data_IF_179297260724
#
_entry.id   IF_179297260724
#
_cell.length_a   1.000
_cell.length_b   1.000
_cell.length_c   1.000
_cell.angle_alpha   90.00
_cell.angle_beta   90.00
_cell.angle_gamma   90.00
#
_symmetry.space_group_name_H-M   'P 1'
#
loop_
_entity.id
_entity.type
_entity.pdbx_description
1 polymer ?
#
# COMPACT_ATOMS: atom_id res chain seq x y z
N UNK A 1 2.19 -0.57 12.49
CA UNK A 1 2.22 1.01 11.91
C UNK A 1 2.49 0.86 10.35
N UNK A 2 2.00 1.22 9.87
CA UNK A 2 2.46 0.86 7.99
C UNK A 2 3.98 1.32 7.58
N UNK A 3 4.39 2.09 8.00
CA UNK A 3 5.52 2.96 7.49
C UNK A 3 7.09 2.14 8.51
N UNK A 4 6.65 1.96 9.67
CA UNK A 4 7.67 1.00 10.86
C UNK A 4 7.65 -0.57 10.10
N UNK A 5 6.19 -0.98 9.71
CA UNK A 5 5.91 -2.90 9.36
C UNK A 5 6.97 -3.01 8.15
N UNK A 6 6.52 -4.32 7.83
CA UNK A 6 7.04 -5.21 6.99
C UNK A 6 6.99 -4.44 5.09
N UNK A 7 7.39 -4.84 4.29
CA UNK A 7 7.61 -4.29 2.75
C UNK A 7 6.17 -5.16 2.08
N UNK A 8 5.58 -6.05 3.01
CA UNK A 8 4.45 -7.09 2.63
C UNK A 8 3.51 -6.30 3.17
N UNK A 9 3.28 -5.01 4.20
CA UNK A 9 2.14 -4.91 5.20
C UNK A 9 1.73 -3.82 3.77
N UNK A 10 3.14 -2.90 3.30
CA UNK A 10 2.90 -2.07 2.71
C UNK A 10 2.18 -2.34 1.10
N UNK A 11 2.62 -3.64 0.66
CA UNK A 11 2.32 -4.14 -0.59
C UNK A 11 1.17 -4.41 -0.66
N UNK A 12 0.42 -5.25 0.65
CA UNK A 12 -1.13 -5.55 0.89
C UNK A 12 -2.09 -3.46 0.80
N UNK A 13 -1.62 -2.94 1.38
CA UNK A 13 -2.31 -1.69 1.24
C UNK A 13 -2.36 -1.17 -0.03
N UNK A 14 -1.69 -1.73 -1.19
CA UNK A 14 -1.51 -1.40 -2.67
C UNK A 14 -2.64 -1.95 -3.26
N UNK A 15 -2.07 -3.83 -3.13
CA UNK A 15 -3.38 -4.60 -3.70
C UNK A 15 -4.25 -4.56 -3.10
N UNK A 16 -4.55 -4.45 -1.52
CA UNK A 16 -5.80 -4.31 -1.60
C UNK A 16 -7.06 -3.19 -1.95
N UNK A 17 -6.45 -1.89 -2.03
CA UNK A 17 -7.34 -0.89 -2.74
C UNK A 17 -7.04 -1.02 -4.07
N UNK A 18 -6.46 -1.57 -5.13
CA UNK A 18 -6.31 -1.60 -6.18
C UNK A 18 -7.29 -2.56 -6.43
N UNK A 19 -7.53 -3.72 -5.68
CA UNK A 19 -8.10 -4.93 -6.16
C UNK A 19 -9.85 -4.25 -5.99
N UNK A 20 -10.18 -3.64 -4.63
CA UNK A 20 -11.62 -2.69 -4.84
C UNK A 20 -11.64 -2.72 -5.82
N UNK A 21 -10.75 -1.53 -6.80
CA UNK A 21 -11.00 -0.71 -7.87
C UNK A 21 -10.55 -1.34 -8.90
N UNK A 22 -10.09 -1.79 -9.00
CA UNK A 22 -10.06 -3.24 -10.68
C UNK A 22 -10.16 -4.27 -10.47
N UNK A 23 -11.25 -5.03 -10.89
CA UNK A 23 -11.19 -6.68 -10.58
C UNK A 23 -10.45 -7.14 -11.65
N UNK A 24 -10.12 -6.66 -12.74
CA UNK A 24 -8.66 -7.06 -13.54
C UNK A 24 -7.51 -7.36 -12.68
N UNK A 25 -7.10 -6.42 -12.21
CA UNK A 25 -6.34 -6.34 -11.03
C UNK A 25 -6.06 -7.24 -10.06
N UNK A 26 -6.89 -7.79 -9.47
CA UNK A 26 -7.13 -8.75 -8.47
C UNK A 26 -6.96 -10.73 -9.73
N UNK A 27 -7.37 -10.48 -10.64
CA UNK A 27 -7.01 -12.04 -11.76
C UNK A 27 -5.49 -11.51 -12.08
N UNK A 28 -4.87 -10.60 -12.32
CA UNK A 28 -3.32 -10.46 -12.26
C UNK A 28 -2.42 -10.75 -11.54
N UNK A 29 -2.88 -10.46 -10.18
CA UNK A 29 -1.76 -10.63 -8.68
C UNK A 29 -2.20 -12.44 -8.84
N UNK A 30 -3.53 -12.36 -8.78
CA UNK A 30 -3.69 -14.40 -8.54
C UNK A 30 -3.02 -15.01 -9.42
N UNK A 31 -2.85 -14.78 -10.52
CA UNK A 31 -2.13 -15.39 -11.87
C UNK A 31 -0.68 -15.35 -11.28
N UNK A 32 -0.37 -13.90 -11.08
CA UNK A 32 1.12 -14.09 -10.91
C UNK A 32 1.53 -14.77 -9.10
N UNK A 33 0.55 -14.71 -8.69
CA UNK A 33 0.99 -15.60 -7.01
C UNK A 33 1.28 -16.99 -7.00
N UNK A 34 -0.12 -17.61 -8.20
CA UNK A 34 0.26 -19.00 -8.45
C UNK A 34 1.50 -19.09 -9.20
N UNK A 35 1.88 -18.95 -10.69
CA UNK A 35 3.09 -19.00 -11.04
C UNK A 35 4.26 -19.12 -10.46
N UNK A 36 4.60 -17.71 -9.56
CA UNK A 36 5.32 -17.60 -8.46
C UNK A 36 5.49 -18.75 -7.54
N UNK A 37 4.40 -19.41 -6.93
CA UNK A 37 4.50 -20.75 -6.46
C UNK A 37 4.96 -21.69 -7.05
N UNK A 38 4.51 -21.64 -8.69
CA UNK A 38 4.91 -22.86 -9.05
C UNK A 38 6.50 -23.11 -9.83
N UNK A 39 6.96 -21.66 -9.82
CA UNK A 39 8.12 -21.44 -10.18
C UNK A 39 9.14 -21.66 -8.73
N UNK A 40 8.82 -21.57 -7.71
CA UNK A 40 9.48 -21.84 -6.60
C UNK A 40 9.64 -23.13 -6.45
N UNK A 41 8.25 -23.90 -6.84
CA UNK A 41 8.91 -25.12 -6.29
C UNK A 41 9.61 -25.83 -7.63
N UNK A 42 9.55 -25.49 -9.00
CA UNK A 42 10.68 -25.72 -9.47
C UNK A 42 11.84 -25.75 -9.12
N UNK A 43 12.21 -24.46 -8.28
CA UNK A 43 13.46 -24.10 -7.71
C UNK A 43 13.61 -25.21 -6.68
N UNK A 44 12.91 -25.59 -6.00
CA UNK A 44 12.93 -26.67 -4.77
C UNK A 44 13.55 -27.79 -5.50
N UNK A 45 13.29 -28.37 -6.38
CA UNK A 45 13.55 -29.67 -6.92
C UNK A 45 15.06 -29.83 -7.34
N UNK A 46 15.07 -31.55 -7.07
CA UNK A 46 16.53 -32.17 -6.98
C UNK A 46 16.92 -31.82 -8.19
N UNK A 47 16.42 -31.70 -8.58
CA UNK A 47 17.05 -31.69 -10.77
C UNK A 47 15.93 -30.62 -11.38
N UNK A 48 16.73 -29.26 -11.07
CA UNK A 48 15.53 -27.93 -11.80
C UNK A 48 15.62 -28.05 -13.43
N UNK A 49 14.20 -28.57 -13.79
CA UNK A 49 13.53 -27.93 -15.15
C UNK A 49 13.82 -26.97 -15.78
N UNK A 50 15.21 -26.59 -16.39
CA UNK A 50 15.22 -25.58 -16.82
C UNK A 50 14.08 -24.73 -18.13
N UNK A 51 13.78 -25.40 -18.93
CA UNK A 51 12.40 -25.32 -19.82
C UNK A 51 11.18 -24.70 -19.28
N UNK A 52 10.78 -25.77 -17.99
CA UNK A 52 9.54 -24.89 -17.53
C UNK A 52 9.81 -24.19 -16.64
N UNK A 53 11.30 -23.78 -16.04
CA UNK A 53 11.64 -22.36 -15.03
C UNK A 53 11.75 -21.08 -15.84
N UNK A 54 11.99 -21.47 -17.18
CA UNK A 54 11.97 -19.97 -18.45
C UNK A 54 10.10 -19.97 -18.58
N UNK A 55 9.87 -21.05 -18.98
CA UNK A 55 8.20 -21.07 -19.22
C UNK A 55 7.70 -20.14 -18.21
N UNK A 56 7.93 -20.68 -16.41
CA UNK A 56 7.40 -20.17 -15.63
C UNK A 56 8.27 -18.36 -15.68
N UNK A 57 8.93 -17.86 -15.85
CA UNK A 57 9.50 -16.92 -15.47
C UNK A 57 9.05 -15.91 -16.58
N UNK A 58 8.67 -16.41 -18.12
CA UNK A 58 7.75 -15.66 -18.87
C UNK A 58 6.75 -15.08 -18.65
N UNK A 59 6.15 -16.15 -17.69
CA UNK A 59 4.43 -15.87 -17.33
C UNK A 59 4.61 -14.87 -16.34
N UNK A 60 5.25 -14.91 -15.36
CA UNK A 60 5.64 -14.18 -14.36
C UNK A 60 5.67 -12.57 -14.88
N UNK A 61 6.58 -12.19 -15.69
CA UNK A 61 6.85 -11.60 -16.49
C UNK A 61 5.67 -10.41 -17.27
N UNK A 62 4.86 -11.46 -18.03
CA UNK A 62 3.62 -11.13 -18.90
C UNK A 62 2.62 -10.49 -17.61
N UNK A 63 2.60 -11.37 -16.50
CA UNK A 63 1.47 -10.80 -15.62
C UNK A 63 2.08 -9.66 -14.51
N UNK A 64 3.37 -10.05 -14.35
CA UNK A 64 3.72 -8.83 -13.45
C UNK A 64 3.63 -6.75 -14.08
N UNK A 65 4.00 -6.78 -15.62
CA UNK A 65 3.64 -5.57 -16.01
C UNK A 65 2.49 -4.82 -15.90
N UNK A 66 1.01 -5.69 -16.11
CA UNK A 66 0.05 -4.82 -15.43
C UNK A 66 0.09 -4.22 -14.76
N UNK A 67 0.31 -5.22 -13.52
CA UNK A 67 0.13 -4.87 -11.85
C UNK A 67 1.32 -3.70 -11.54
N UNK A 68 2.64 -3.66 -12.41
CA UNK A 68 3.78 -2.76 -12.07
C UNK A 68 2.88 -1.27 -12.38
N UNK A 69 1.89 -1.29 -13.53
CA UNK A 69 1.23 -0.09 -14.23
C UNK A 69 0.17 0.32 -12.90
N UNK A 70 -0.57 -0.23 -12.91
CA UNK A 70 -1.38 0.02 -11.85
C UNK A 70 -1.19 0.71 -10.43
N UNK A 71 -0.25 0.20 -9.74
CA UNK A 71 0.82 0.54 -8.88
C UNK A 71 1.12 1.45 -8.73
N UNK A 72 1.98 1.90 -10.03
CA UNK A 72 2.83 3.67 -9.85
C UNK A 72 1.72 4.31 -10.59
N UNK A 73 0.27 4.05 -11.57
CA UNK A 73 -0.70 4.98 -11.23
C UNK A 73 -1.32 5.14 -10.21
N UNK A 74 -1.77 4.58 -9.14
CA UNK A 74 -2.38 4.57 -7.84
C UNK A 74 -1.07 5.20 -7.23
N UNK A 75 0.18 5.39 -7.02
CA UNK A 75 1.24 6.28 -6.29
C UNK A 75 0.82 7.43 -6.72
N UNK A 76 1.11 7.61 -7.99
CA UNK A 76 0.98 8.78 -8.69
C UNK A 76 -0.67 10.04 -8.52
N UNK A 77 -1.86 9.37 -8.33
CA UNK A 77 -2.58 9.80 -8.13
C UNK A 77 -3.35 9.86 -6.69
N UNK A 78 -2.73 9.12 -5.55
CA UNK A 78 -2.74 9.39 -4.19
C UNK A 78 -2.06 10.16 -3.45
N UNK A 79 -0.57 10.75 -4.33
CA UNK A 79 0.24 11.59 -4.04
C UNK A 79 -0.68 12.77 -4.25
N UNK A 80 -1.14 13.34 -4.87
CA UNK A 80 -1.84 14.11 -4.79
C UNK A 80 -2.84 14.89 -3.87
N UNK A 81 -3.63 13.99 -2.78
CA UNK A 81 -4.52 13.45 -2.53
C UNK A 81 -3.94 13.68 -0.75
N UNK A 82 -2.65 12.98 -1.10
CA UNK A 82 -1.74 13.08 0.35
C UNK A 82 -1.36 14.17 0.77
N UNK A 83 -0.78 14.84 -0.12
CA UNK A 83 -0.65 16.47 0.07
C UNK A 83 -1.31 16.72 0.86
N UNK A 84 -2.69 17.00 0.16
CA UNK A 84 -3.78 17.91 0.88
C UNK A 84 -4.28 17.62 2.15
N UNK A 85 -4.69 16.47 2.39
CA UNK A 85 -4.80 15.67 3.55
C UNK A 85 -3.89 15.86 4.80
N UNK A 86 -2.76 15.35 4.31
CA UNK A 86 -1.09 15.88 5.42
C UNK A 86 -1.36 17.29 5.79
N UNK A 87 -1.41 17.98 4.87
CA UNK A 87 -1.76 19.58 5.37
C UNK A 87 -2.51 20.17 5.70
N UNK A 88 -4.01 19.43 5.59
CA UNK A 88 -4.74 19.52 6.48
C UNK A 88 -4.98 19.23 7.98
N UNK A 89 -4.33 17.86 8.21
CA UNK A 89 -4.06 17.27 9.36
C UNK A 89 -3.09 17.51 10.37
N UNK A 90 -1.97 18.59 9.70
CA UNK A 90 -0.26 18.89 10.33
C UNK A 90 -0.43 20.29 10.63
N UNK A 91 -1.27 21.08 9.77
CA UNK A 91 -1.35 22.55 9.22
C UNK A 91 -0.20 23.09 9.09
N UNK A 92 1.36 21.86 8.44
CA UNK A 92 2.19 22.49 8.02
C UNK A 92 2.60 21.98 6.32
N UNK A 93 3.01 22.64 5.62
CA UNK A 93 3.25 23.09 4.64
C UNK A 93 4.60 21.81 3.99
N UNK A 94 4.45 21.03 5.03
CA UNK A 94 5.25 19.75 4.25
C UNK A 94 5.23 19.41 3.34
N UNK A 95 6.12 18.94 2.66
CA UNK A 95 6.30 18.03 1.31
C UNK A 95 6.74 16.42 1.53
N UNK A 96 5.15 16.09 1.72
CA UNK A 96 4.97 14.54 1.61
C UNK A 96 5.23 13.80 0.30
N UNK A 97 5.63 12.59 0.24
CA UNK A 97 5.84 12.23 -1.03
C UNK A 97 6.00 10.53 -0.87
N UNK A 98 4.99 9.32 -1.73
CA UNK A 98 4.68 8.22 -1.94
C UNK A 98 5.57 7.91 -3.25
N UNK A 99 7.20 7.44 -2.89
CA UNK A 99 7.07 6.85 -4.62
C UNK A 99 7.43 5.24 -4.22
N UNK A 100 7.02 4.69 -5.42
CA UNK A 100 6.63 3.26 -5.61
C UNK A 100 8.46 2.86 -6.50
N UNK A 101 9.25 1.92 -6.19
CA UNK A 101 10.65 1.14 -6.01
C UNK A 101 9.97 0.06 -6.90
N UNK A 102 9.68 -0.29 -8.43
CA UNK A 102 9.31 -1.63 -9.23
C UNK A 102 10.71 -2.41 -9.47
N UNK A 103 10.71 -3.09 -9.56
CA UNK A 103 11.96 -4.23 -9.87
C UNK A 103 12.35 -3.92 -11.00
N UNK A 104 11.57 -3.80 -12.00
CA UNK A 104 11.79 -2.95 -13.58
C UNK A 104 10.93 -1.81 -13.83
N UNK A 105 11.08 -0.64 -14.22
CA UNK A 105 10.42 0.72 -15.51
C UNK A 105 9.56 0.15 -16.37
N UNK A 106 8.49 0.59 -16.05
CA UNK A 106 7.78 0.24 -17.24
C UNK A 106 8.15 1.26 -18.63
N UNK A 107 8.74 0.61 -19.47
CA UNK A 107 9.27 1.23 -20.92
C UNK A 107 8.52 0.33 -21.86
N UNK A 108 8.49 0.95 -23.56
CA UNK A 108 8.51 -0.10 -23.95
C UNK A 108 9.24 -1.29 -24.25
N UNK A 109 10.65 -1.41 -23.15
CA UNK A 109 11.33 -2.41 -23.70
C UNK A 109 11.00 -3.62 -22.54
N UNK A 110 10.15 -2.85 -21.38
CA UNK A 110 10.08 -3.72 -20.46
C UNK A 110 9.94 -5.17 -20.17
N UNK A 111 9.68 -6.13 -21.15
CA UNK A 111 9.36 -7.35 -21.66
C UNK A 111 11.10 -8.13 -21.61
N UNK A 112 11.33 -7.43 -22.51
CA UNK A 112 12.97 -7.33 -22.31
C UNK A 112 13.90 -7.16 -21.36
N UNK A 113 13.80 -6.24 -20.68
CA UNK A 113 14.66 -5.59 -19.48
C UNK A 113 14.63 -6.69 -18.35
N UNK A 114 12.63 -7.09 -18.27
CA UNK A 114 12.16 -7.75 -17.00
C UNK A 114 12.92 -9.43 -17.03
N UNK A 115 12.63 -10.07 -18.62
CA UNK A 115 13.31 -11.22 -18.31
C UNK A 115 15.32 -11.31 -18.22
N UNK A 116 15.96 -10.35 -18.87
CA UNK A 116 16.87 -9.86 -18.17
C UNK A 116 17.38 -10.18 -16.52
N UNK A 117 16.87 -8.54 -15.90
CA UNK A 117 16.47 -8.96 -14.67
C UNK A 117 16.64 -10.50 -14.48
N UNK A 118 15.57 -11.56 -14.26
CA UNK A 118 14.70 -12.43 -14.12
C UNK A 118 16.85 -13.00 -14.47
N UNK A 119 17.09 -13.32 -15.30
CA UNK A 119 18.53 -13.78 -15.53
C UNK A 119 19.85 -13.58 -15.28
N UNK A 120 20.22 -12.66 -14.31
CA UNK A 120 20.87 -11.73 -13.62
C UNK A 120 20.91 -12.39 -11.94
N UNK A 121 19.68 -12.60 -11.85
CA UNK A 121 19.09 -12.83 -10.43
C UNK A 121 19.03 -14.92 -10.57
N UNK A 122 18.96 -15.26 -11.26
CA UNK A 122 18.98 -16.80 -11.76
C UNK A 122 19.94 -17.80 -10.97
N UNK A 123 21.35 -17.66 -10.42
CA UNK A 123 21.84 -17.77 -9.47
C UNK A 123 21.60 -17.42 -7.77
N UNK A 124 21.07 -16.67 -7.78
CA UNK A 124 20.71 -16.43 -6.40
C UNK A 124 19.48 -17.11 -6.04
N UNK A 125 18.71 -17.07 -7.17
CA UNK A 125 17.28 -18.03 -7.13
C UNK A 125 17.31 -19.48 -6.83
N UNK A 126 18.48 -19.69 -7.71
CA UNK A 126 18.78 -21.54 -7.51
C UNK A 126 19.55 -22.08 -6.13
N UNK A 127 20.11 -21.03 -5.59
CA UNK A 127 21.07 -20.77 -4.49
C UNK A 127 19.83 -20.54 -2.85
N UNK A 128 19.12 -20.20 -3.17
CA UNK A 128 17.84 -20.06 -2.27
C UNK A 128 16.95 -20.23 -2.68
N UNK A 129 16.80 -21.21 -3.48
CA UNK A 129 15.65 -22.34 -3.73
C UNK A 129 14.18 -21.24 -3.92
N UNK A 130 14.43 -20.17 -4.29
CA UNK A 130 12.98 -19.04 -4.16
C UNK A 130 13.17 -17.63 -5.16
N UNK A 131 12.35 -17.23 -5.65
CA UNK A 131 12.27 -16.26 -6.58
C UNK A 131 13.02 -14.95 -5.81
N UNK A 132 13.71 -14.42 -6.10
CA UNK A 132 14.12 -13.07 -5.29
C UNK A 132 14.04 -11.67 -6.02
N UNK A 133 13.47 -11.42 -7.22
CA UNK A 133 13.34 -10.30 -8.09
C UNK A 133 11.31 -10.88 -8.02
N UNK A 134 10.91 -9.43 -8.54
CA UNK A 134 9.80 -9.32 -8.53
C UNK A 134 8.65 -8.83 -8.19
N UNK A 135 7.69 -8.38 -8.22
CA UNK A 135 6.40 -7.55 -7.99
C UNK A 135 6.28 -8.00 -6.35
N UNK A 136 6.38 -8.95 -6.05
CA UNK A 136 6.62 -9.89 -4.45
C UNK A 136 7.51 -9.07 -3.83
N UNK A 137 8.74 -9.23 -4.05
CA UNK A 137 9.58 -7.98 -3.62
C UNK A 137 9.37 -6.45 -3.67
N UNK A 138 9.21 -5.88 -4.48
CA UNK A 138 9.03 -4.58 -4.74
C UNK A 138 8.39 -3.62 -3.38
N UNK A 139 8.56 -2.48 -3.25
CA UNK A 139 8.09 -1.86 -2.03
C UNK A 139 7.90 -0.31 -2.54
N UNK A 140 7.17 0.62 -1.63
CA UNK A 140 6.58 1.65 -1.27
C UNK A 140 7.49 2.11 -0.47
N UNK A 141 8.20 3.52 -0.54
CA UNK A 141 8.77 4.61 0.73
C UNK A 141 8.06 5.97 0.70
N UNK A 142 7.86 6.12 1.84
CA UNK A 142 7.62 7.98 2.15
C UNK A 142 8.26 8.85 2.62
N UNK A 143 8.36 10.04 2.21
CA UNK A 143 9.15 10.89 2.48
C UNK A 143 8.80 11.94 3.06
N UNK A 144 9.17 12.84 4.15
CA UNK A 144 8.73 13.60 4.52
C UNK A 144 10.02 14.93 4.22
N UNK A 145 9.45 15.60 3.43
CA UNK A 145 10.90 16.81 3.04
C UNK A 145 12.13 15.98 2.76
N UNK A 146 11.80 15.10 1.66
CA UNK A 146 12.63 13.90 1.42
C UNK A 146 14.05 13.22 2.10
N UNK A 147 13.59 13.45 3.37
CA UNK A 147 13.54 12.45 4.54
C UNK A 147 12.42 10.91 4.50
N UNK A 148 12.75 9.80 4.42
CA UNK A 148 12.25 8.29 4.68
C UNK A 148 11.55 9.09 6.33
N UNK A 149 10.21 8.93 6.42
CA UNK A 149 9.46 8.84 7.33
C UNK A 149 9.73 8.02 8.57
N UNK A 150 9.52 6.86 7.85
CA UNK A 150 9.80 5.73 9.03
C UNK A 150 11.27 5.59 9.87
N UNK A 151 12.31 6.05 9.14
CA UNK A 151 13.50 5.92 9.44
C UNK A 151 13.96 7.49 10.99
N UNK A 152 12.89 8.72 9.78
CA UNK A 152 13.33 9.70 10.22
C UNK A 152 11.95 10.77 11.19
N UNK A 153 10.97 10.21 10.64
CA UNK A 153 9.58 10.72 11.29
C UNK A 153 9.45 10.48 12.78
N UNK A 154 8.85 11.56 13.77
CA UNK A 154 8.66 11.41 14.80
C UNK A 154 7.59 10.26 14.78
N UNK A 155 7.18 9.71 16.02
CA UNK A 155 5.77 8.80 16.60
C UNK A 155 4.79 9.87 16.08
N UNK A 156 4.52 10.70 16.05
CA UNK A 156 3.13 11.61 15.85
C UNK A 156 3.06 11.60 14.46
N UNK A 157 4.22 12.20 13.82
CA UNK A 157 4.37 12.49 12.90
C UNK A 157 3.99 10.70 11.41
N UNK A 158 4.91 10.09 11.89
CA UNK A 158 4.60 8.78 10.90
C UNK A 158 2.95 8.36 11.53
N UNK A 159 2.02 8.28 12.45
CA UNK A 159 1.07 8.12 13.04
C UNK A 159 -0.26 9.20 11.87
N UNK A 160 0.30 10.36 11.89
CA UNK A 160 -0.83 11.41 11.07
C UNK A 160 -0.46 11.03 9.46
N UNK A 161 0.64 10.54 9.32
CA UNK A 161 1.15 10.36 7.87
C UNK A 161 0.22 9.07 7.29
N UNK A 162 0.41 8.10 7.83
CA UNK A 162 0.16 6.77 8.14
C UNK A 162 -1.70 6.90 7.90
N UNK A 163 -2.23 7.64 9.00
CA UNK A 163 -3.50 7.85 9.23
C UNK A 163 -4.27 8.37 7.66
N UNK A 164 -3.82 9.63 7.07
CA UNK A 164 -3.36 10.54 5.77
C UNK A 164 -3.38 9.37 4.66
N UNK A 165 -2.34 8.29 4.74
CA UNK A 165 -2.75 7.63 3.74
C UNK A 165 -3.66 6.44 3.43
N UNK A 166 -3.84 5.96 4.78
CA UNK A 166 -4.99 5.04 4.65
C UNK A 166 -6.49 5.41 4.38
N UNK A 167 -6.92 7.05 4.36
CA UNK A 167 -7.75 7.89 4.12
C UNK A 167 -7.99 8.40 2.76
N UNK A 168 -6.98 8.37 2.32
CA UNK A 168 -6.52 8.94 1.43
C UNK A 168 -7.34 7.86 -0.02
N UNK A 169 -7.48 6.92 -0.20
CA UNK A 169 -8.30 5.93 -1.44
C UNK A 169 -9.65 6.41 -1.10
N UNK A 170 -10.32 6.94 0.01
CA UNK A 170 -11.71 7.13 0.07
C UNK A 170 -12.11 8.21 -0.93
N UNK A 171 -11.07 9.32 -1.03
CA UNK A 171 -10.85 10.64 -2.03
C UNK A 171 -10.39 9.92 -3.77
N UNK A 172 -10.52 8.97 -3.76
CA UNK A 172 -10.34 8.51 -5.29
C UNK A 172 -11.88 7.63 -5.59
N UNK A 173 -12.32 7.87 -4.78
CA UNK A 173 -14.23 6.91 -5.11
C UNK A 173 -14.97 8.13 -5.46
N UNK A 174 -14.97 8.65 -6.97
CA UNK A 174 -16.10 9.04 -7.37
C UNK A 174 -17.59 9.12 -7.53
N UNK A 175 -18.30 7.79 -6.95
CA UNK A 175 -19.18 7.52 -6.73
C UNK A 175 -19.68 7.76 -5.21
N UNK A 176 -20.73 8.78 -5.11
CA UNK A 176 -20.87 8.62 -3.72
C UNK A 176 -21.41 7.71 -3.28
N UNK A 177 -22.44 6.69 -3.63
CA UNK A 177 -23.20 5.31 -3.09
C UNK A 177 -21.90 4.44 -3.05
N UNK A 178 -21.24 4.31 -3.23
CA UNK A 178 -20.00 3.63 -3.59
C UNK A 178 -18.76 3.45 -2.14
N UNK A 179 -18.78 5.03 -1.44
CA UNK A 179 -18.36 5.60 -0.56
C UNK A 179 -17.95 4.79 0.51
N UNK A 180 -17.08 4.36 1.71
CA UNK A 180 -16.80 3.36 2.07
C UNK A 180 -16.91 4.61 3.24
N UNK A 181 -18.07 3.33 4.73
CA UNK A 181 -18.06 3.90 5.79
C UNK A 181 -16.12 4.07 6.33
N UNK A 182 -16.50 5.12 7.66
CA UNK A 182 -14.76 5.02 7.70
C UNK A 182 -14.84 4.66 9.05
N UNK A 183 -14.20 3.84 9.71
CA UNK A 183 -13.92 3.34 11.28
C UNK A 183 -12.62 3.74 11.79
N UNK A 184 -12.69 4.50 13.00
CA UNK A 184 -11.42 4.97 13.75
C UNK A 184 -11.54 4.15 14.96
N UNK A 185 -10.40 3.25 15.07
CA UNK A 185 -10.59 2.65 16.98
C UNK A 185 -9.17 2.71 17.29
N UNK A 186 -9.80 4.01 18.77
CA UNK A 186 -8.74 4.46 18.97
C UNK A 186 -7.87 5.24 18.82
N UNK A 187 -8.01 6.60 18.03
CA UNK A 187 -7.04 6.92 16.89
C UNK A 187 -6.95 8.24 17.76
N UNK A 188 -7.77 8.56 18.62
CA UNK A 188 -7.98 9.65 19.17
C UNK A 188 -6.81 9.45 20.51
N UNK A 189 -6.64 8.58 21.16
CA UNK A 189 -6.16 8.75 22.09
C UNK A 189 -4.57 8.72 22.08
N UNK A 190 -4.19 8.61 21.13
CA UNK A 190 -2.19 8.96 20.53
C UNK A 190 -1.80 10.30 20.51
N UNK A 191 -3.26 11.06 19.83
CA UNK A 191 -2.68 12.30 19.28
C UNK A 191 -2.82 13.28 20.26
N UNK A 192 -2.12 14.71 20.63
CA UNK A 192 -2.57 15.75 21.19
C UNK A 192 -3.31 16.46 20.74
N UNK A 193 -3.99 17.52 21.58
CA UNK A 193 -5.45 18.48 21.31
C UNK A 193 -5.18 19.03 20.21
N UNK A 194 -4.35 19.85 19.66
CA UNK A 194 -4.28 20.43 18.46
C UNK A 194 -4.12 19.18 17.27
N UNK A 195 -4.00 18.34 17.52
CA UNK A 195 -4.04 17.21 16.26
C UNK A 195 -5.45 16.40 16.18
N UNK A 196 -5.78 16.08 17.22
CA UNK A 196 -7.03 15.73 17.53
C UNK A 196 -8.57 16.37 16.86
N UNK A 197 -8.31 18.12 17.19
CA UNK A 197 -9.33 18.78 16.73
C UNK A 197 -9.15 19.29 14.87
N UNK A 198 -8.51 18.84 14.74
CA UNK A 198 -7.51 19.14 13.06
C UNK A 198 -8.27 17.88 12.52
N UNK A 199 -8.34 16.80 13.34
CA UNK A 199 -8.46 15.49 12.61
C UNK A 199 -10.01 15.09 12.11
N UNK A 200 -10.61 15.63 13.56
CA UNK A 200 -12.07 15.76 13.89
C UNK A 200 -12.83 16.90 12.91
N UNK A 201 -12.01 18.11 12.74
CA UNK A 201 -12.75 18.56 11.16
C UNK A 201 -12.45 18.09 9.87
N UNK A 202 -11.27 17.60 9.62
CA UNK A 202 -11.00 16.39 8.73
C UNK A 202 -11.91 15.75 8.23
N UNK A 203 -12.28 14.68 9.24
CA UNK A 203 -13.20 13.98 9.20
C UNK A 203 -14.68 14.08 8.85
N UNK A 204 -15.38 14.89 9.27
CA UNK A 204 -16.68 16.03 8.46
C UNK A 204 -16.32 15.95 7.15
N UNK A 205 -15.57 15.36 6.38
CA UNK A 205 -15.73 15.41 4.94
C UNK A 205 -15.75 14.07 4.49
N UNK A 206 -16.10 13.14 5.19
CA UNK A 206 -16.56 11.91 4.58
C UNK A 206 -18.55 11.56 5.07
N UNK A 207 -18.81 10.61 4.18
CA UNK A 207 -20.09 10.55 4.42
C UNK A 207 -20.71 9.92 5.67
N UNK A 208 -19.80 9.07 6.39
CA UNK A 208 -19.82 8.31 7.58
C UNK A 208 -19.08 7.92 8.08
N UNK A 209 -18.56 7.91 9.53
CA UNK A 209 -17.58 7.99 10.64
C UNK A 209 -18.37 7.49 11.77
N UNK A 210 -17.23 6.48 11.98
CA UNK A 210 -17.40 5.48 13.46
C UNK A 210 -16.02 5.59 14.16
N UNK A 211 -16.00 6.31 15.57
CA UNK A 211 -15.03 6.71 16.27
C UNK A 211 -15.71 5.71 17.26
N UNK A 212 -14.05 5.19 18.10
CA UNK A 212 -14.24 4.48 18.92
C UNK A 212 -13.17 5.31 19.99
N UNK A 213 -13.68 5.55 21.45
CA UNK A 213 -12.88 6.21 22.40
C UNK A 213 -13.44 6.22 23.75
N UNK A 214 -12.64 6.44 24.83
CA UNK A 214 -13.33 6.72 26.04
C UNK A 214 -13.55 7.57 26.94
N UNK A 215 -13.04 8.68 26.29
CA UNK A 215 -13.24 9.90 26.54
C UNK A 215 -13.78 11.00 25.58
N UNK A 216 -14.00 10.66 24.26
CA UNK A 216 -14.23 11.85 23.45
C UNK A 216 -15.28 12.69 23.40
N UNK A 217 -15.61 13.33 23.73
CA UNK A 217 -17.09 14.55 23.23
C UNK A 217 -16.75 14.97 21.89
N UNK A 218 -17.44 14.77 20.96
CA UNK A 218 -17.39 15.85 19.51
C UNK A 218 -18.72 16.42 19.54
N UNK A 219 -18.80 17.53 19.49
CA UNK A 219 -20.08 18.61 18.98
C UNK A 219 -20.71 18.13 17.63
N UNK A 220 -22.08 17.83 18.27
CA UNK A 220 -22.71 17.27 16.81
C UNK A 220 -22.66 15.82 16.11
N UNK A 221 -22.23 15.29 17.46
CA UNK A 221 -21.88 13.65 17.15
C UNK A 221 -22.99 12.87 17.85
N UNK A 222 -23.44 12.00 17.04
CA UNK A 222 -24.17 10.48 17.92
C UNK A 222 -23.60 9.96 19.32
N UNK A 223 -23.60 9.97 20.19
CA UNK A 223 -22.49 9.18 21.01
C UNK A 223 -23.29 7.88 21.19
N UNK A 224 -22.66 6.58 21.19
CA UNK A 224 -23.55 5.31 21.43
C UNK A 224 -22.48 4.78 22.52
N UNK A 225 -23.22 4.48 23.70
CA UNK A 225 -22.33 3.78 25.07
C UNK A 225 -22.35 2.27 24.99
N UNK A 226 -21.29 1.35 24.91
CA UNK A 226 -21.16 0.03 24.92
C UNK A 226 -21.15 -0.16 26.65
N UNK A 227 -22.27 -0.73 26.66
CA UNK A 227 -22.24 -1.72 28.09
C UNK A 227 -21.67 -2.31 28.05
N UNK A 228 -21.02 -3.39 28.91
CA UNK A 228 -20.60 -4.91 29.69
C UNK A 228 -22.34 -5.64 29.40
N UNK A 229 -22.60 -6.31 28.33
CA UNK A 229 -23.28 -7.48 28.46
C UNK A 229 -22.90 -8.32 29.71
N UNK A 230 -23.64 -8.32 31.07
CA UNK A 230 -23.02 -9.39 31.96
C UNK A 230 -23.68 -10.64 31.37
#
# INVERSE_FOLDING_TARGET
MLFRGSPKERRNFLDINLSKQFPIYLDYISRYEKVLRQRNEILKSEKVDQKLLEASTELLVKYAGPIINYRAMFVKDINDILIKITRTLTGVKEKIEITYRPFVNMSSDYQKEALEAFKRSLDNDLRHKATSIGIHREDISVSLNGKDIGTFGSQGENRLVALALKLSPYFMITDEDKKPIVVLDDVMSELDKDHREQLIKFLRKFAQVFITDTKLEIDGATRIELTKSN
#
